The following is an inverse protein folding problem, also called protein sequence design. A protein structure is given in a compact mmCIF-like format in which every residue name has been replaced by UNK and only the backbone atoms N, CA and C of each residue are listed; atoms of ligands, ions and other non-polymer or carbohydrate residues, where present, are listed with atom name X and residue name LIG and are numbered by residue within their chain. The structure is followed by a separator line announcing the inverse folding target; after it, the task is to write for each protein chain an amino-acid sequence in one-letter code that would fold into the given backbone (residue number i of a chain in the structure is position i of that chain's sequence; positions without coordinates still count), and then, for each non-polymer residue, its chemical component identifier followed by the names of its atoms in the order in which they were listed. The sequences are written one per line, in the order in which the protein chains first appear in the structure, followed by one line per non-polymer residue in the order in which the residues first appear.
data_IF_054090655800
#
_entry.id   IF_054090655800
#
_cell.length_a   1.000
_cell.length_b   1.000
_cell.length_c   1.000
_cell.angle_alpha   90.00
_cell.angle_beta   90.00
_cell.angle_gamma   90.00
#
_symmetry.space_group_name_H-M   'P 1'
#
loop_
_entity.id
_entity.type
_entity.pdbx_description
1 polymer ?
#
# COMPACT_ATOMS: atom_id res chain seq x y z
N UNK A 1 -3.71 4.48 -12.55
CA UNK A 1 -3.20 3.22 -12.98
C UNK A 1 -1.65 3.65 -11.81
N UNK A 2 -1.22 4.89 -11.52
CA UNK A 2 -0.53 4.91 -10.32
C UNK A 2 -0.83 4.50 -9.11
N UNK A 3 -2.05 4.74 -8.48
CA UNK A 3 -2.36 4.26 -7.96
C UNK A 3 -2.09 2.52 -7.16
N UNK A 4 -2.00 1.68 -8.21
CA UNK A 4 -1.64 0.79 -7.94
C UNK A 4 -0.34 0.40 -7.08
N UNK A 5 0.59 1.21 -7.76
CA UNK A 5 2.11 0.91 -7.22
C UNK A 5 1.91 1.59 -5.33
N UNK A 6 1.26 2.15 -5.37
CA UNK A 6 1.64 2.78 -3.57
C UNK A 6 0.71 1.53 -2.72
N UNK A 7 0.19 0.27 -3.78
CA UNK A 7 -0.04 -1.08 -3.56
C UNK A 7 0.95 -1.94 -3.36
N UNK A 8 2.25 -2.07 -3.55
CA UNK A 8 3.30 -3.22 -3.51
C UNK A 8 3.70 -3.67 -2.62
N UNK A 9 4.00 -4.58 -2.72
CA UNK A 9 4.84 -5.18 -1.20
C UNK A 9 6.07 -4.24 -1.10
N UNK A 10 6.55 -4.22 0.23
CA UNK A 10 7.36 -3.19 0.49
C UNK A 10 8.74 -3.90 0.21
N UNK A 11 9.12 -5.20 0.26
CA UNK A 11 10.18 -6.09 -0.69
C UNK A 11 10.56 -5.71 -2.40
N UNK A 12 9.26 -5.37 -3.01
CA UNK A 12 9.09 -5.77 -4.48
C UNK A 12 8.76 -4.12 -5.15
N UNK A 13 9.37 -3.11 -4.08
CA UNK A 13 9.18 -1.70 -4.74
C UNK A 13 9.09 -0.88 -3.98
N UNK A 14 8.14 0.69 -4.50
CA UNK A 14 8.35 1.89 -3.55
C UNK A 14 7.55 1.93 -2.33
N UNK A 15 7.90 2.14 -1.15
CA UNK A 15 6.55 1.97 -0.15
C UNK A 15 6.01 3.59 0.13
N UNK A 16 6.94 4.79 -0.26
CA UNK A 16 6.55 6.03 0.00
C UNK A 16 5.71 6.76 -1.32
N UNK A 17 5.24 6.29 -2.05
CA UNK A 17 4.75 6.97 -3.76
C UNK A 17 3.61 6.93 -3.60
N UNK A 18 2.88 7.85 -4.51
CA UNK A 18 1.42 7.29 -5.16
C UNK A 18 0.59 8.05 -4.50
N UNK A 19 0.19 8.95 -3.26
CA UNK A 19 -0.76 8.84 -2.30
C UNK A 19 -1.72 9.23 -2.88
N UNK A 20 -2.00 10.34 -4.00
CA UNK A 20 -3.66 10.37 -4.71
C UNK A 20 -4.20 8.96 -5.38
N UNK A 21 -5.38 9.49 -4.60
CA UNK A 21 -6.17 8.15 -5.10
C UNK A 21 -7.05 8.60 -6.51
N UNK A 22 -7.12 9.29 -6.53
CA UNK A 22 -8.26 10.04 -7.66
C UNK A 22 -7.58 11.51 -8.58
N UNK A 23 -6.93 11.35 -7.81
CA UNK A 23 -6.15 13.22 -8.09
C UNK A 23 -4.72 13.40 -7.50
N UNK A 24 -4.12 12.44 -8.57
CA UNK A 24 -2.50 12.35 -8.23
C UNK A 24 -1.48 13.13 -9.10
N UNK A 25 -2.41 14.25 -9.15
CA UNK A 25 -1.81 15.67 -9.49
C UNK A 25 -0.18 16.36 -7.97
N UNK A 26 -0.99 16.09 -6.66
CA UNK A 26 -0.11 16.07 -5.99
C UNK A 26 0.93 15.13 -5.82
N UNK A 27 1.15 14.27 -6.40
CA UNK A 27 1.93 12.92 -6.36
C UNK A 27 3.02 13.83 -7.28
N UNK A 28 2.58 14.63 -8.21
CA UNK A 28 3.81 15.11 -9.19
C UNK A 28 4.13 16.48 -8.29
N UNK A 29 3.48 17.39 -7.93
CA UNK A 29 3.79 18.59 -7.36
C UNK A 29 4.71 18.11 -6.15
N UNK A 30 4.84 17.39 -5.08
CA UNK A 30 5.68 16.73 -3.74
C UNK A 30 6.14 15.61 -4.24
N UNK A 31 6.55 15.44 -5.65
CA UNK A 31 7.76 14.68 -6.25
C UNK A 31 7.37 12.74 -5.71
N UNK A 32 6.52 12.79 -5.35
CA UNK A 32 5.87 11.33 -4.53
C UNK A 32 5.49 10.45 -5.66
N UNK A 33 5.43 10.81 -6.81
CA UNK A 33 4.74 10.28 -7.89
C UNK A 33 5.70 9.54 -8.89
N UNK A 34 5.19 8.12 -8.60
CA UNK A 34 6.22 6.88 -9.56
C UNK A 34 5.24 5.71 -10.34
N UNK A 35 6.12 5.97 -11.49
CA UNK A 35 5.25 5.53 -12.75
C UNK A 35 6.12 4.85 -13.42
N UNK A 36 6.92 3.51 -13.65
CA UNK A 36 7.47 3.28 -14.22
C UNK A 36 6.21 2.23 -15.86
N UNK A 37 7.05 2.47 -16.68
CA UNK A 37 6.32 2.67 -18.30
C UNK A 37 6.32 1.22 -18.54
N UNK A 38 4.87 0.96 -18.92
CA UNK A 38 4.79 -0.35 -19.55
C UNK A 38 4.66 -1.87 -17.99
N UNK A 39 5.39 -1.27 -17.00
CA UNK A 39 5.21 -2.45 -15.85
C UNK A 39 4.11 -2.31 -15.04
N UNK A 40 3.97 -3.21 -14.47
CA UNK A 40 3.06 -3.59 -13.25
C UNK A 40 3.91 -3.96 -11.52
N UNK A 41 3.41 -3.92 -10.48
CA UNK A 41 3.74 -4.32 -9.46
C UNK A 41 4.20 -5.79 -9.40
N UNK A 42 5.71 -6.27 -9.21
CA UNK A 42 5.08 -7.78 -9.09
C UNK A 42 4.36 -8.68 -8.15
N UNK A 43 4.40 -8.13 -6.74
CA UNK A 43 3.68 -8.44 -5.99
C UNK A 43 2.83 -7.46 -5.14
N UNK A 44 1.86 -7.29 -4.56
CA UNK A 44 0.62 -6.31 -3.89
C UNK A 44 0.95 -6.96 -2.36
N UNK A 45 0.71 -5.82 -1.84
CA UNK A 45 0.74 -6.76 -0.20
C UNK A 45 0.68 -5.92 1.15
N UNK A 46 0.68 -6.64 2.25
CA UNK A 46 1.43 -6.88 3.32
C UNK A 46 2.40 -7.12 3.41
N UNK A 47 3.55 -6.61 4.53
CA UNK A 47 4.94 -7.27 4.97
C UNK A 47 4.46 -8.40 5.91
N UNK A 48 3.04 -8.13 6.75
CA UNK A 48 2.55 -9.22 7.55
C UNK A 48 1.77 -10.17 7.59
N UNK A 49 1.49 -10.65 5.41
CA UNK A 49 0.79 -11.07 5.48
C UNK A 49 -0.23 -12.65 5.46
N UNK A 50 0.80 -13.11 6.20
CA UNK A 50 0.96 -14.47 7.00
C UNK A 50 0.41 -14.79 8.19
N UNK A 51 0.19 -13.19 8.55
CA UNK A 51 -0.21 -13.02 10.46
C UNK A 51 -1.50 -11.88 10.20
N UNK A 52 -2.40 -11.35 8.73
CA UNK A 52 -3.46 -11.36 8.54
C UNK A 52 -4.48 -11.47 8.52
N UNK A 53 -5.47 -11.63 9.30
CA UNK A 53 -6.70 -12.16 9.22
C UNK A 53 -7.50 -12.73 8.64
N UNK A 54 -8.03 -14.05 7.89
CA UNK A 54 -8.53 -14.07 6.21
C UNK A 54 -10.22 -14.01 6.66
N UNK A 55 -10.73 -14.19 8.08
CA UNK A 55 -12.16 -13.48 7.41
C UNK A 55 -12.28 -12.29 7.85
N UNK A 56 -13.08 -12.00 7.04
CA UNK A 56 -14.23 -10.42 6.87
C UNK A 56 -14.45 -9.68 8.43
N UNK A 57 -15.26 -10.77 9.80
CA UNK A 57 -14.82 -9.93 10.40
C UNK A 57 -13.80 -9.59 11.44
N UNK A 58 -13.05 -10.55 11.09
CA UNK A 58 -11.68 -10.08 12.13
C UNK A 58 -10.77 -9.45 11.59
N UNK A 59 -10.56 -8.85 10.23
CA UNK A 59 -10.21 -8.18 9.17
C UNK A 59 -10.99 -6.68 9.93
N UNK A 60 -12.24 -6.57 10.00
CA UNK A 60 -13.01 -5.28 10.49
C UNK A 60 -12.38 -4.54 12.14
N UNK A 61 -11.98 -6.20 12.93
CA UNK A 61 -11.53 -6.01 14.32
C UNK A 61 -10.36 -5.70 14.24
N UNK A 62 -9.65 -5.93 13.37
CA UNK A 62 -8.26 -6.09 13.48
C UNK A 62 -7.46 -4.30 13.98
N UNK A 63 -7.88 -3.59 13.21
CA UNK A 63 -7.49 -2.32 13.55
C UNK A 63 -7.71 -1.78 14.88
N UNK A 64 -8.79 -2.14 15.23
CA UNK A 64 -9.30 -1.85 16.78
C UNK A 64 -8.50 -2.97 17.67
N UNK A 65 -8.05 -3.74 17.67
CA UNK A 65 -7.03 -4.01 18.42
C UNK A 65 -5.69 -3.56 18.48
N UNK A 66 -6.07 -2.70 20.37
CA UNK A 66 -4.73 -2.21 20.53
C UNK A 66 -3.63 -3.07 20.36
N UNK A 67 -2.49 -3.07 19.89
CA UNK A 67 -1.21 -3.49 20.26
C UNK A 67 -0.89 -2.59 21.68
N UNK A 68 -0.56 -3.37 22.12
CA UNK A 68 -0.02 -3.10 23.80
C UNK A 68 1.51 -2.24 23.19
N UNK A 69 1.62 -1.42 23.53
CA UNK A 69 2.51 -1.24 23.09
C UNK A 69 4.11 -1.41 23.54
N UNK A 70 4.93 -2.04 22.94
CA UNK A 70 6.35 -2.22 23.69
C UNK A 70 7.51 -1.04 24.03
#
# INVERSE_FOLDING_TARGET
RMHIWHHTHPDCGPTLCNFGLNLSLWDWIFGTAYQPEGKFPERIGLAEEDRFPDSLWAQLIYPLRLKKGE
#
